data_IF_044321451904
#
_entry.id   IF_044321451904
#
_cell.length_a   1.000
_cell.length_b   1.000
_cell.length_c   1.000
_cell.angle_alpha   90.00
_cell.angle_beta   90.00
_cell.angle_gamma   90.00
#
_symmetry.space_group_name_H-M   'P 1'
#
loop_
_entity.id
_entity.type
_entity.pdbx_description
1 polymer ?
#
# COMPACT_ATOMS: atom_id res chain seq x y z
N UNK A 1 -6.86 -5.51 -13.39
CA UNK A 1 -6.91 -6.47 -12.32
C UNK A 1 -5.30 -7.22 -11.96
N UNK A 2 -4.87 -7.04 -11.06
CA UNK A 2 -3.71 -7.29 -10.91
C UNK A 2 -3.79 -8.22 -9.79
N UNK A 3 -4.54 -9.02 -9.87
CA UNK A 3 -4.44 -10.44 -8.90
C UNK A 3 -4.70 -11.91 -9.94
N UNK A 4 -4.15 -13.18 -9.79
CA UNK A 4 -4.02 -14.45 -10.39
C UNK A 4 -5.23 -15.04 -10.15
N UNK A 5 -5.56 -14.96 -8.54
CA UNK A 5 -6.98 -15.82 -8.35
C UNK A 5 -8.02 -14.90 -8.45
N UNK A 6 -9.05 -15.80 -8.31
CA UNK A 6 -10.38 -15.26 -8.17
C UNK A 6 -10.59 -14.31 -6.83
N UNK A 7 -10.86 -12.50 -7.12
CA UNK A 7 -10.57 -11.83 -6.36
C UNK A 7 -11.88 -12.19 -5.39
N UNK A 8 -11.43 -12.22 -3.84
CA UNK A 8 -11.90 -12.54 -2.64
C UNK A 8 -11.93 -11.33 -1.47
N UNK A 9 -10.68 -10.56 -2.00
CA UNK A 9 -10.39 -9.33 -0.94
C UNK A 9 -10.53 -8.28 -1.97
N UNK A 10 -11.15 -7.13 -1.26
CA UNK A 10 -11.30 -5.85 -1.66
C UNK A 10 -10.90 -4.92 -1.11
N UNK A 11 -10.54 -3.65 -1.61
CA UNK A 11 -9.93 -2.27 -0.54
C UNK A 11 -11.21 -1.25 -1.10
N UNK A 12 -11.54 -0.79 -0.25
CA UNK A 12 -12.05 0.73 -0.19
C UNK A 12 -11.94 2.28 0.30
N UNK A 13 -11.52 2.73 -0.18
CA UNK A 13 -11.21 4.01 0.48
C UNK A 13 -12.21 4.88 0.64
N UNK A 14 -12.98 5.39 1.97
CA UNK A 14 -13.79 6.36 2.54
C UNK A 14 -13.53 7.67 2.86
N UNK A 15 -12.68 8.33 1.61
CA UNK A 15 -12.53 9.67 1.66
C UNK A 15 -13.13 10.76 2.27
N UNK A 16 -12.22 11.50 3.18
CA UNK A 16 -13.07 12.98 3.97
C UNK A 16 -12.53 13.64 3.46
N UNK A 17 -12.62 14.57 2.71
CA UNK A 17 -11.65 15.83 2.66
C UNK A 17 -11.98 16.72 3.84
N UNK A 18 -10.74 17.31 3.90
CA UNK A 18 -10.04 18.08 4.91
C UNK A 18 -9.45 18.99 4.30
N UNK A 19 -9.23 21.02 4.96
CA UNK A 19 -8.68 21.77 4.94
C UNK A 19 -7.90 22.13 5.79
N UNK A 20 -7.27 22.77 5.62
CA UNK A 20 -6.14 23.72 6.62
C UNK A 20 -5.52 22.98 7.98
N UNK A 21 -4.91 21.72 7.45
CA UNK A 21 -4.92 21.02 8.40
C UNK A 21 -2.69 21.13 8.48
N UNK A 22 -2.27 21.51 9.77
CA UNK A 22 -1.24 20.76 10.01
C UNK A 22 -0.94 19.48 10.62
N UNK A 23 0.58 19.70 9.69
CA UNK A 23 0.85 17.84 10.21
C UNK A 23 2.14 17.85 10.84
N UNK A 24 2.43 17.36 12.04
CA UNK A 24 3.49 17.08 12.20
C UNK A 24 4.21 15.46 12.55
N UNK A 25 5.14 15.85 12.39
CA UNK A 25 5.74 13.79 12.47
C UNK A 25 5.85 13.45 13.49
N UNK A 26 5.62 12.00 13.45
CA UNK A 26 5.13 11.47 15.32
C UNK A 26 6.02 10.80 15.07
N UNK A 27 7.47 10.31 14.15
CA UNK A 27 8.30 9.62 14.41
C UNK A 27 9.66 10.22 13.95
N UNK A 28 10.45 9.38 13.23
CA UNK A 28 11.71 9.63 12.39
C UNK A 28 11.29 9.16 10.92
N UNK A 29 10.19 8.35 10.62
CA UNK A 29 10.12 7.90 9.22
C UNK A 29 9.98 9.36 8.36
N UNK A 30 8.71 9.84 8.56
CA UNK A 30 8.58 10.85 7.61
C UNK A 30 7.62 9.91 7.21
N UNK A 31 6.63 9.05 7.86
CA UNK A 31 5.58 8.39 6.98
C UNK A 31 4.49 8.27 7.72
N UNK A 32 4.68 8.91 9.07
CA UNK A 32 3.39 9.04 10.42
C UNK A 32 3.17 10.29 10.73
N UNK A 33 2.28 10.95 11.22
CA UNK A 33 1.64 12.10 11.31
C UNK A 33 0.93 12.14 12.55
N UNK A 34 0.75 13.61 13.10
CA UNK A 34 -0.56 13.55 14.07
C UNK A 34 -0.97 15.27 13.40
N UNK A 35 -2.18 14.89 12.99
CA UNK A 35 -2.88 16.08 12.32
C UNK A 35 -3.56 16.98 13.11
N UNK A 36 -3.36 18.10 13.03
CA UNK A 36 -4.27 19.47 13.82
C UNK A 36 -4.67 19.98 12.91
N UNK A 37 -5.99 21.14 13.29
CA UNK A 37 -6.17 21.81 12.58
C UNK A 37 -5.32 23.34 12.25
N UNK A 38 -5.28 23.96 11.47
CA UNK A 38 -4.71 25.06 11.46
C UNK A 38 -5.50 26.49 11.83
N UNK A 39 -6.87 26.31 11.93
CA UNK A 39 -8.39 27.07 12.26
C UNK A 39 -9.10 26.43 13.23
N UNK A 40 -10.03 26.55 13.86
CA UNK A 40 -11.00 26.19 14.11
C UNK A 40 -11.88 25.73 12.83
N UNK A 41 -12.04 23.96 12.78
CA UNK A 41 -13.21 23.48 11.92
C UNK A 41 -14.31 24.01 11.40
N UNK A 42 -14.96 24.43 10.21
CA UNK A 42 -16.33 25.41 9.95
C UNK A 42 -17.00 23.89 10.46
N UNK A 43 -17.12 22.97 9.81
CA UNK A 43 -17.75 22.18 10.35
C UNK A 43 -18.03 21.66 12.11
N UNK A 44 -18.74 21.57 13.08
CA UNK A 44 -18.78 21.18 14.47
C UNK A 44 -18.49 19.97 14.54
N UNK A 45 -18.42 19.11 13.38
CA UNK A 45 -18.41 17.93 13.79
C UNK A 45 -16.93 17.27 14.21
N UNK A 46 -16.12 18.42 13.61
CA UNK A 46 -14.83 17.52 13.77
C UNK A 46 -14.82 17.43 15.20
N UNK A 47 -14.72 18.10 16.46
CA UNK A 47 -14.76 18.52 17.35
C UNK A 47 -14.74 17.41 18.28
N UNK A 48 -15.74 16.69 18.23
CA UNK A 48 -15.86 15.33 19.34
C UNK A 48 -14.49 14.06 18.59
N UNK A 49 -13.69 14.39 17.65
CA UNK A 49 -12.51 13.64 17.23
C UNK A 49 -11.10 14.28 17.82
N UNK A 50 -11.48 15.67 18.34
CA UNK A 50 -10.24 16.07 18.99
C UNK A 50 -9.94 15.60 20.22
N UNK A 51 -8.50 15.46 20.37
CA UNK A 51 -7.84 15.07 21.93
C UNK A 51 -7.87 16.63 22.37
N UNK A 52 -7.25 16.10 24.03
CA UNK A 52 -7.11 17.58 24.54
C UNK A 52 -5.94 18.31 24.23
N UNK A 53 -5.20 17.80 23.70
CA UNK A 53 -3.77 18.82 23.30
C UNK A 53 -4.53 19.08 21.20
N UNK A 54 -5.61 18.93 20.79
CA UNK A 54 -5.95 20.13 19.58
C UNK A 54 -5.83 18.85 18.57
N UNK A 55 -5.04 17.41 18.78
CA UNK A 55 -4.64 16.67 17.74
C UNK A 55 -6.19 15.80 17.16
N UNK A 56 -6.45 15.58 16.16
CA UNK A 56 -7.68 15.02 15.68
C UNK A 56 -7.26 13.39 15.77
N UNK A 57 -7.83 12.49 16.52
CA UNK A 57 -7.61 10.78 16.92
C UNK A 57 -8.24 10.36 15.60
N UNK A 58 -7.41 9.77 14.64
CA UNK A 58 -7.67 8.53 14.07
C UNK A 58 -8.58 7.31 14.52
N UNK A 59 -7.73 7.17 15.64
CA UNK A 59 -8.80 6.11 16.16
C UNK A 59 -10.45 6.76 16.77
N UNK A 60 -10.89 7.57 17.24
CA UNK A 60 -12.35 8.27 17.77
C UNK A 60 -12.69 8.02 16.50
N UNK A 61 -12.24 8.31 15.48
CA UNK A 61 -12.99 8.61 14.45
C UNK A 61 -13.11 7.37 13.73
N UNK A 62 -11.99 5.80 13.51
CA UNK A 62 -12.08 5.14 12.88
C UNK A 62 -13.27 4.16 13.87
N UNK A 63 -12.96 4.22 15.03
CA UNK A 63 -14.04 4.25 16.06
C UNK A 63 -15.58 4.25 15.61
N UNK A 64 -15.73 5.39 15.57
CA UNK A 64 -17.33 6.12 15.59
C UNK A 64 -17.93 5.42 14.26
N UNK A 65 -16.66 5.48 12.94
CA UNK A 65 -17.28 4.70 11.77
C UNK A 65 -17.65 3.33 12.06
N UNK A 66 -16.85 2.67 12.17
CA UNK A 66 -16.98 1.17 12.51
C UNK A 66 -18.13 0.79 13.35
N UNK A 67 -18.73 1.59 13.98
CA UNK A 67 -20.01 1.53 14.76
C UNK A 67 -21.13 1.92 13.86
N UNK A 68 -21.33 2.89 13.25
CA UNK A 68 -21.81 3.15 11.89
C UNK A 68 -22.54 2.17 10.92
N UNK A 69 -21.17 1.53 10.64
CA UNK A 69 -21.12 0.64 9.64
C UNK A 69 -22.01 -0.62 10.09
N UNK A 70 -21.57 -1.11 11.50
CA UNK A 70 -22.07 -2.20 12.38
C UNK A 70 -23.46 -1.91 12.46
N UNK A 71 -24.23 -0.86 12.67
CA UNK A 71 -25.81 -0.20 12.68
C UNK A 71 -26.11 -0.61 11.23
N UNK A 72 -25.26 0.12 10.22
CA UNK A 72 -26.32 -0.16 8.90
C UNK A 72 -26.11 -1.43 8.01
N UNK A 73 -25.07 -2.18 8.68
CA UNK A 73 -24.89 -3.56 8.25
C UNK A 73 -26.10 -4.53 8.67
N UNK A 74 -26.89 -4.41 9.71
CA UNK A 74 -28.16 -4.66 10.27
C UNK A 74 -29.57 -4.93 9.29
N UNK A 75 -29.34 -3.82 8.63
CA UNK A 75 -30.34 -2.58 7.58
C UNK A 75 -30.09 -3.45 6.25
N UNK A 76 -29.07 -4.49 6.17
CA UNK A 76 -28.98 -4.61 4.76
C UNK A 76 -29.62 -6.10 4.88
N UNK A 77 -30.73 -6.35 3.75
CA UNK A 77 -31.91 -7.47 3.19
C UNK A 77 -31.05 -8.09 2.34
N UNK A 78 -31.37 -9.13 2.29
CA UNK A 78 -31.55 -10.41 0.88
C UNK A 78 -29.57 -10.46 0.98
N UNK A 79 -28.45 -10.36 1.59
CA UNK A 79 -27.56 -10.86 1.83
C UNK A 79 -26.74 -10.74 3.56
N UNK A 80 -25.78 -11.96 3.27
CA UNK A 80 -25.25 -12.07 4.53
C UNK A 80 -23.75 -11.23 4.85
N UNK A 81 -23.92 -10.30 5.61
CA UNK A 81 -23.05 -9.37 5.88
C UNK A 81 -22.57 -8.98 6.71
N UNK A 82 -21.43 -9.10 7.12
CA UNK A 82 -20.78 -9.30 8.77
C UNK A 82 -19.67 -8.29 8.72
N UNK A 83 -19.32 -7.72 9.85
CA UNK A 83 -18.48 -6.86 10.34
C UNK A 83 -17.41 -7.72 11.10
N UNK A 84 -15.99 -7.77 10.37
CA UNK A 84 -15.22 -9.21 11.02
C UNK A 84 -14.64 -8.00 12.59
N UNK A 85 -13.93 -8.74 12.71
CA UNK A 85 -13.71 -8.64 14.57
C UNK A 85 -12.69 -7.56 14.30
N UNK A 86 -12.49 -6.68 14.81
CA UNK A 86 -11.05 -5.37 15.10
C UNK A 86 -9.51 -6.34 15.13
N UNK A 87 -8.89 -6.57 14.00
CA UNK A 87 -7.49 -6.25 14.19
C UNK A 87 -6.74 -5.54 14.82
N UNK A 88 -5.69 -5.52 15.73
CA UNK A 88 -4.84 -5.00 16.43
C UNK A 88 -3.80 -4.12 15.34
N UNK A 89 -4.12 -2.93 15.62
CA UNK A 89 -3.45 -1.91 14.72
C UNK A 89 -3.66 -2.08 13.00
N UNK A 90 -4.75 -2.99 12.54
CA UNK A 90 -5.33 -2.75 11.50
C UNK A 90 -6.06 -1.21 11.38
N UNK A 91 -5.40 -0.68 10.12
CA UNK A 91 -6.44 0.27 9.49
C UNK A 91 -7.92 0.55 9.04
N UNK A 92 -8.13 -1.04 8.58
CA UNK A 92 -9.42 -1.53 7.74
C UNK A 92 -10.40 -1.92 8.91
N UNK A 93 -11.66 -1.34 8.24
CA UNK A 93 -13.19 -2.20 9.19
C UNK A 93 -13.13 -3.12 8.15
N UNK A 94 -12.92 -4.56 7.90
CA UNK A 94 -13.46 -5.30 6.95
C UNK A 94 -15.16 -5.59 7.64
N UNK A 95 -15.21 -6.05 5.86
CA UNK A 95 -16.54 -6.54 5.93
C UNK A 95 -16.59 -7.65 5.37
N UNK A 96 -17.66 -8.70 5.82
CA UNK A 96 -17.56 -9.94 5.27
C UNK A 96 -18.58 -10.18 4.53
N UNK A 97 -19.31 -10.42 3.91
CA UNK A 97 -19.70 -10.80 2.42
C UNK A 97 -19.98 -12.19 2.18
N UNK A 98 -21.04 -12.92 2.81
CA UNK A 98 -20.99 -14.62 2.10
C UNK A 98 -22.22 -14.51 1.11
N UNK A 99 -21.38 -15.17 -0.08
CA UNK A 99 -22.46 -15.04 -1.00
C UNK A 99 -22.14 -16.56 -1.89
N UNK A 100 -22.38 -17.86 -0.77
CA UNK A 100 -22.00 -19.37 -0.79
C UNK A 100 -21.87 -19.64 -2.79
N UNK A 101 -20.98 -20.34 -3.17
CA UNK A 101 -19.94 -20.63 -2.05
C UNK A 101 -18.60 -19.88 -1.88
N UNK A 102 -18.66 -18.84 -2.32
CA UNK A 102 -17.72 -17.57 -2.17
C UNK A 102 -18.07 -16.75 -0.81
N UNK A 103 -16.64 -16.53 0.19
CA UNK A 103 -16.27 -15.47 0.49
C UNK A 103 -15.99 -14.00 0.42
N UNK A 104 -16.38 -13.00 0.46
CA UNK A 104 -15.79 -11.86 -0.57
C UNK A 104 -15.18 -11.26 1.46
N UNK A 105 -14.54 -10.48 1.26
CA UNK A 105 -13.46 -9.89 2.13
C UNK A 105 -13.38 -8.19 1.71
N UNK A 106 -14.08 -7.38 2.34
CA UNK A 106 -13.89 -5.82 1.65
C UNK A 106 -13.28 -5.02 3.20
N UNK A 107 -12.13 -4.58 2.76
CA UNK A 107 -11.56 -3.65 3.65
C UNK A 107 -12.09 -2.23 3.64
N UNK A 108 -12.64 -1.55 4.61
CA UNK A 108 -13.09 -0.13 4.29
C UNK A 108 -11.96 0.78 4.92
N UNK A 109 -10.76 1.61 4.46
CA UNK A 109 -9.94 2.07 5.20
C UNK A 109 -10.46 3.82 5.11
N UNK A 110 -10.48 3.98 6.04
CA UNK A 110 -10.78 5.79 6.59
C UNK A 110 -9.67 6.77 5.95
N UNK A 111 -9.59 7.51 4.92
CA UNK A 111 -8.59 8.38 4.70
C UNK A 111 -8.99 10.00 4.56
N UNK A 112 -8.24 10.76 5.43
CA UNK A 112 -8.21 11.79 5.06
C UNK A 112 -7.72 12.37 3.27
N UNK A 113 -8.25 13.39 3.00
CA UNK A 113 -7.81 14.19 1.58
C UNK A 113 -7.87 15.40 1.78
N UNK A 114 -6.35 16.03 1.74
CA UNK A 114 -6.29 17.30 1.62
C UNK A 114 -5.38 17.90 0.78
N UNK A 115 -5.92 18.94 0.46
CA UNK A 115 -5.73 19.79 -0.58
C UNK A 115 -4.37 20.92 -0.13
N UNK A 116 -3.06 20.34 -0.32
CA UNK A 116 -1.46 20.60 -0.13
C UNK A 116 -0.51 20.33 -0.47
N UNK A 117 0.85 21.11 -0.18
CA UNK A 117 1.82 20.36 -1.14
C UNK A 117 2.21 19.33 0.28
N UNK A 118 2.73 18.33 -0.42
CA UNK A 118 3.33 17.00 0.38
C UNK A 118 4.44 17.42 1.07
N UNK A 119 4.40 16.58 2.11
CA UNK A 119 5.11 16.68 3.38
C UNK A 119 6.83 16.50 2.88
N UNK A 120 7.98 17.59 3.51
CA UNK A 120 9.09 17.51 3.23
C UNK A 120 9.93 16.09 3.03
N UNK A 121 9.37 15.00 3.85
CA UNK A 121 9.79 13.45 3.99
C UNK A 121 9.74 13.01 2.55
N UNK A 122 8.74 13.59 1.49
CA UNK A 122 8.80 12.83 0.30
C UNK A 122 9.54 13.76 -0.71
N UNK A 123 10.39 14.80 -0.42
CA UNK A 123 10.72 15.70 -1.51
C UNK A 123 12.02 14.60 -2.33
N UNK A 124 12.79 14.10 -1.80
CA UNK A 124 13.63 12.99 -2.50
C UNK A 124 13.20 11.61 -3.11
N UNK A 125 12.14 11.41 -2.54
CA UNK A 125 10.99 10.33 -2.90
C UNK A 125 10.36 10.30 -4.63
N UNK A 126 9.81 9.51 -5.13
CA UNK A 126 9.28 9.52 -6.45
C UNK A 126 10.03 9.53 -7.39
N UNK A 127 11.24 8.85 -7.46
CA UNK A 127 12.24 8.65 -8.33
C UNK A 127 12.04 8.69 -9.43
N UNK A 128 10.79 8.77 -10.77
CA UNK A 128 10.38 8.15 -11.33
C UNK A 128 10.88 9.12 -13.18
N UNK A 129 11.89 10.27 -12.58
CA UNK A 129 12.14 11.03 -13.95
C UNK A 129 12.79 10.34 -14.62
N UNK A 130 13.66 9.28 -14.99
CA UNK A 130 14.25 8.35 -15.89
C UNK A 130 13.16 7.58 -16.31
N UNK A 131 11.60 7.16 -15.79
CA UNK A 131 11.04 6.29 -16.17
C UNK A 131 10.04 6.86 -16.61
N UNK A 132 8.89 7.77 -15.75
CA UNK A 132 7.68 8.39 -16.40
C UNK A 132 8.26 10.15 -16.61
N UNK A 133 9.11 10.42 -16.83
CA UNK A 133 9.78 11.95 -16.80
C UNK A 133 9.15 13.19 -16.04
N UNK A 134 10.25 13.78 -15.95
CA UNK A 134 10.13 15.03 -14.74
C UNK A 134 8.50 15.71 -14.72
N UNK A 135 7.86 16.14 -15.81
CA UNK A 135 6.27 16.34 -16.01
C UNK A 135 5.36 15.55 -15.08
N UNK A 136 5.07 14.66 -15.31
CA UNK A 136 4.22 13.08 -14.46
C UNK A 136 4.90 13.13 -13.06
N UNK A 137 6.05 13.53 -12.63
CA UNK A 137 6.88 13.51 -11.53
C UNK A 137 5.78 14.48 -10.50
N UNK A 138 6.01 16.24 -11.53
CA UNK A 138 5.95 17.10 -10.92
C UNK A 138 4.04 17.26 -10.78
N UNK A 139 3.62 16.87 -11.79
CA UNK A 139 1.76 16.72 -12.01
C UNK A 139 1.27 15.87 -10.57
N UNK A 140 1.97 14.70 -10.49
CA UNK A 140 1.56 13.63 -9.42
C UNK A 140 2.06 14.38 -7.69
N UNK A 141 3.09 15.45 -7.42
CA UNK A 141 2.98 15.95 -6.10
C UNK A 141 2.32 17.30 -6.35
N UNK A 142 1.30 17.44 -7.24
CA UNK A 142 0.67 18.67 -7.30
C UNK A 142 -0.95 17.76 -7.12
N UNK A 143 -0.92 16.68 -6.72
CA UNK A 143 -2.41 16.41 -6.27
C UNK A 143 -2.33 16.10 -4.58
N UNK A 144 -3.51 15.87 -4.16
CA UNK A 144 -3.81 15.94 -2.43
C UNK A 144 -2.77 14.68 -2.06
N UNK A 145 -2.70 15.07 -0.40
CA UNK A 145 -2.38 13.76 0.84
C UNK A 145 -3.42 13.61 0.75
N UNK A 146 -2.90 11.78 1.18
CA UNK A 146 -3.95 11.08 1.51
C UNK A 146 -3.45 10.47 2.91
N UNK A 147 -4.24 10.74 3.91
CA UNK A 147 -3.85 9.92 5.35
C UNK A 147 -5.07 9.27 5.59
N UNK A 148 -4.24 7.94 6.29
CA UNK A 148 -5.15 6.73 6.33
C UNK A 148 -5.03 6.58 8.07
N UNK A 149 -5.88 6.44 8.27
CA UNK A 149 -6.00 6.01 10.36
C UNK A 149 -5.36 4.94 10.59
N UNK A 150 -4.01 5.35 10.40
CA UNK A 150 -3.26 4.00 11.34
C UNK A 150 -2.15 4.33 12.04
N UNK A 151 -2.67 3.56 13.03
CA UNK A 151 -1.63 3.76 14.16
C UNK A 151 0.02 3.31 13.96
N UNK A 152 0.88 4.03 14.47
CA UNK A 152 2.18 4.02 14.51
C UNK A 152 2.73 3.07 15.89
N UNK A 153 3.36 2.27 15.50
CA UNK A 153 4.14 1.21 16.28
C UNK A 153 4.96 1.35 17.21
N UNK A 154 5.84 2.28 16.92
CA UNK A 154 6.65 2.90 17.27
C UNK A 154 6.28 3.99 18.43
N UNK A 155 5.46 4.22 18.56
CA UNK A 155 4.97 5.43 19.67
C UNK A 155 5.15 4.66 21.39
N UNK A 156 5.67 4.81 21.68
CA UNK A 156 5.65 4.56 23.52
C UNK A 156 4.84 4.35 23.91
N UNK A 157 3.36 4.82 23.65
CA UNK A 157 1.94 4.90 24.60
C UNK A 157 1.16 5.46 23.03
N UNK A 158 0.91 3.84 22.92
CA UNK A 158 -0.08 3.69 22.10
C UNK A 158 -1.63 4.29 21.72
N UNK A 159 -1.41 5.38 21.82
CA UNK A 159 -2.49 6.54 21.86
C UNK A 159 -3.62 6.45 20.63
N UNK A 160 -2.96 5.70 19.00
CA UNK A 160 -3.96 5.34 18.28
C UNK A 160 -4.45 6.57 17.34
N UNK A 161 -3.52 7.98 17.88
CA UNK A 161 -3.68 9.20 16.75
C UNK A 161 -2.83 9.24 16.08
N UNK A 162 -2.26 8.54 15.41
CA UNK A 162 -1.46 9.01 14.61
C UNK A 162 -2.24 8.97 12.86
N UNK A 163 -1.68 9.24 11.96
CA UNK A 163 -2.32 9.15 10.54
C UNK A 163 -1.28 8.76 9.74
N UNK A 164 -0.94 7.83 8.56
CA UNK A 164 -0.18 7.36 8.06
C UNK A 164 0.15 8.00 6.39
N UNK A 165 0.56 8.72 5.47
CA UNK A 165 0.89 8.83 4.40
C UNK A 165 0.50 7.67 3.29
N UNK A 166 -0.50 7.91 2.35
CA UNK A 166 -1.01 7.10 1.56
C UNK A 166 -0.84 7.25 0.09
N UNK A 167 -0.28 6.93 -0.81
CA UNK A 167 -0.19 7.46 -2.02
C UNK A 167 -0.75 6.24 -3.08
N UNK A 168 -1.82 5.56 -2.06
CA UNK A 168 -1.97 4.41 -3.34
C UNK A 168 -2.52 4.88 -4.51
N UNK A 169 -3.62 6.26 -4.49
CA UNK A 169 -4.11 6.97 -5.50
C UNK A 169 -3.35 7.32 -6.32
N UNK A 170 -1.71 7.46 -6.81
CA UNK A 170 -0.50 8.22 -7.37
C UNK A 170 -0.15 6.35 -7.72
N UNK A 171 0.41 5.22 -6.92
CA UNK A 171 0.54 4.16 -7.45
C UNK A 171 -0.49 3.52 -8.30
N UNK A 172 -1.85 3.83 -8.52
CA UNK A 172 -2.99 3.69 -9.20
C UNK A 172 -2.14 3.74 -10.33
N UNK A 173 -2.48 5.34 -10.54
CA UNK A 173 -2.07 5.96 -11.98
C UNK A 173 -0.60 5.63 -12.24
N UNK A 174 0.56 5.23 -11.64
CA UNK A 174 1.67 4.58 -12.51
C UNK A 174 1.68 3.77 -12.88
N UNK A 175 0.60 2.68 -12.15
CA UNK A 175 0.65 1.13 -12.87
C UNK A 175 -0.56 1.16 -13.76
N UNK A 176 -1.30 1.95 -14.02
CA UNK A 176 -2.02 2.38 -14.86
C UNK A 176 -1.44 2.46 -16.08
N UNK A 177 -0.77 3.90 -16.17
CA UNK A 177 0.21 4.59 -17.10
C UNK A 177 1.80 4.09 -16.93
N UNK A 178 2.15 2.94 -17.46
CA UNK A 178 3.54 2.43 -16.76
C UNK A 178 4.60 2.16 -17.58
N UNK A 179 4.04 2.80 -18.74
CA UNK A 179 5.18 2.96 -19.79
C UNK A 179 5.84 4.21 -20.16
N UNK A 180 7.16 4.03 -20.13
CA UNK A 180 7.86 4.95 -20.97
C UNK A 180 7.83 5.78 -22.02
N UNK A 181 7.06 4.93 -23.02
CA UNK A 181 5.84 5.50 -23.95
C UNK A 181 4.86 5.39 -23.69
N UNK A 182 3.99 6.92 -23.72
CA UNK A 182 2.54 6.81 -23.93
C UNK A 182 1.57 5.86 -24.14
N UNK A 183 2.18 4.75 -25.29
CA UNK A 183 1.26 3.93 -25.92
C UNK A 183 1.52 2.77 -25.59
N UNK A 184 2.38 2.41 -24.64
CA UNK A 184 2.55 1.30 -23.80
C UNK A 184 1.44 0.61 -23.66
N UNK A 185 1.05 -0.54 -24.07
CA UNK A 185 0.13 -1.89 -23.58
C UNK A 185 -1.33 -0.85 -24.14
N UNK A 186 -1.51 0.03 -24.56
CA UNK A 186 -3.00 1.01 -25.30
C UNK A 186 -2.64 -0.21 -26.80
N UNK A 187 -4.49 0.04 -27.60
CA UNK A 187 -4.75 -0.79 -28.31
C UNK A 187 -3.62 -0.73 -29.16
N UNK A 188 -3.08 -0.09 -29.82
CA UNK A 188 -2.23 -0.30 -31.25
C UNK A 188 -0.60 0.06 -30.83
N UNK A 189 -0.51 -0.20 -29.55
CA UNK A 189 0.80 0.00 -28.75
C UNK A 189 1.55 -1.31 -28.47
N UNK A 190 2.86 -1.32 -28.29
CA UNK A 190 3.76 -2.47 -27.73
C UNK A 190 3.02 -3.26 -26.20
N UNK A 191 2.66 -4.59 -26.38
CA UNK A 191 2.42 -4.76 -25.39
C UNK A 191 3.92 -4.82 -24.15
N UNK A 192 3.94 -4.71 -22.93
CA UNK A 192 4.75 -5.09 -22.16
C UNK A 192 4.56 -5.83 -21.28
N UNK A 193 5.80 -6.99 -20.01
CA UNK A 193 5.60 -7.66 -19.15
C UNK A 193 5.27 -7.37 -17.66
N UNK A 194 5.27 -5.69 -17.62
CA UNK A 194 5.35 -5.00 -15.92
C UNK A 194 4.14 -5.43 -15.48
N UNK A 195 3.00 -5.81 -16.10
CA UNK A 195 1.31 -5.85 -14.73
C UNK A 195 2.05 -7.29 -14.61
N UNK A 196 2.26 -8.19 -15.34
CA UNK A 196 2.65 -9.65 -15.51
C UNK A 196 3.54 -9.93 -14.55
N UNK A 197 4.60 -9.37 -14.56
CA UNK A 197 5.73 -9.48 -13.43
C UNK A 197 5.68 -9.14 -11.77
N UNK A 198 4.67 -7.57 -12.03
CA UNK A 198 3.92 -8.06 -10.86
C UNK A 198 2.53 -8.56 -10.38
N UNK A 199 1.99 -9.29 -10.97
CA UNK A 199 0.93 -10.14 -10.51
C UNK A 199 2.02 -11.56 -10.30
N UNK A 200 3.25 -12.23 -10.78
CA UNK A 200 3.39 -13.15 -10.53
C UNK A 200 4.30 -12.91 -9.23
N UNK A 201 5.06 -11.88 -8.67
CA UNK A 201 5.35 -11.32 -7.30
C UNK A 201 4.44 -11.52 -6.32
N UNK A 202 3.23 -11.13 -6.72
CA UNK A 202 2.16 -10.72 -5.61
C UNK A 202 1.98 -12.40 -5.15
N UNK A 203 1.69 -12.91 -6.38
CA UNK A 203 1.54 -14.55 -6.06
C UNK A 203 2.21 -15.68 -5.56
N UNK A 204 3.30 -15.25 -6.14
CA UNK A 204 4.60 -16.01 -5.10
C UNK A 204 4.54 -15.73 -4.17
N UNK A 205 4.78 -14.29 -3.40
CA UNK A 205 4.50 -13.83 -2.02
C UNK A 205 3.32 -14.72 -1.24
N UNK A 206 2.20 -14.77 -1.95
CA UNK A 206 1.21 -15.06 -1.82
C UNK A 206 0.82 -16.74 -1.09
N UNK A 207 1.59 -17.47 -2.12
CA UNK A 207 1.70 -18.98 -2.31
C UNK A 207 2.55 -18.99 -1.04
N UNK A 208 3.56 -18.54 -1.08
CA UNK A 208 5.01 -18.49 0.10
C UNK A 208 4.39 -18.56 1.38
N UNK A 209 3.52 -17.21 1.56
CA UNK A 209 2.59 -16.94 3.01
C UNK A 209 1.62 -17.94 3.77
N UNK A 210 1.17 -18.57 2.31
CA UNK A 210 0.00 -19.37 2.51
C UNK A 210 1.06 -21.23 3.76
N UNK A 211 1.85 -21.40 2.68
CA UNK A 211 2.57 -22.02 3.10
C UNK A 211 4.15 -21.85 4.74
N UNK A 212 4.09 -20.91 4.96
CA UNK A 212 4.79 -20.10 6.09
C UNK A 212 4.28 -19.23 6.57
N UNK A 213 2.67 -19.39 7.36
CA UNK A 213 2.35 -18.03 7.68
C UNK A 213 2.68 -17.64 9.01
N UNK A 214 3.67 -18.44 9.80
CA UNK A 214 3.88 -17.76 11.33
C UNK A 214 5.55 -16.91 10.62
N UNK A 215 6.46 -17.26 10.23
CA UNK A 215 7.68 -16.87 9.65
C UNK A 215 7.61 -15.63 8.40
N UNK A 216 6.06 -15.47 7.39
CA UNK A 216 5.84 -14.47 6.77
C UNK A 216 4.71 -13.60 6.74
N UNK A 217 4.27 -13.46 8.39
CA UNK A 217 3.48 -12.84 8.98
C UNK A 217 3.49 -11.54 7.90
N UNK A 218 4.47 -10.82 8.63
CA UNK A 218 4.88 -9.17 8.22
C UNK A 218 5.03 -9.21 6.62
N UNK A 219 5.18 -9.79 6.13
CA UNK A 219 5.55 -9.45 5.04
C UNK A 219 3.56 -9.31 3.89
N UNK A 220 3.69 -8.45 3.16
CA UNK A 220 2.59 -7.90 2.78
C UNK A 220 2.99 -7.56 1.29
N UNK A 221 1.42 -7.21 0.48
CA UNK A 221 1.47 -6.69 -0.90
C UNK A 221 2.36 -5.90 -1.71
N UNK A 222 2.35 -4.86 -0.46
CA UNK A 222 3.28 -3.79 -0.48
C UNK A 222 4.38 -3.81 -0.31
N UNK A 223 5.17 -4.74 -0.18
CA UNK A 223 7.08 -5.12 0.05
C UNK A 223 7.10 -5.47 -1.45
N UNK A 224 6.39 -5.93 -1.99
CA UNK A 224 6.99 -6.53 -3.78
C UNK A 224 6.50 -5.25 -4.62
N UNK A 225 5.11 -4.61 -4.30
CA UNK A 225 4.39 -3.73 -4.96
C UNK A 225 5.78 -2.59 -5.03
N UNK A 226 6.61 -2.17 -3.87
CA UNK A 226 7.92 -1.04 -3.43
C UNK A 226 9.08 -2.02 -4.12
N UNK A 227 8.96 -2.68 -4.30
CA UNK A 227 10.19 -3.05 -5.06
C UNK A 227 10.21 -3.11 -6.44
N UNK A 228 8.98 -3.62 -7.30
CA UNK A 228 8.51 -3.93 -8.27
C UNK A 228 9.01 -2.23 -9.07
N UNK A 229 7.99 -1.14 -8.10
CA UNK A 229 8.46 0.13 -8.02
C UNK A 229 9.65 0.64 -8.86
N UNK A 230 10.60 0.43 -7.78
CA UNK A 230 11.94 0.71 -7.89
C UNK A 230 12.50 -0.44 -9.29
N UNK A 231 12.40 -1.22 -9.14
CA UNK A 231 12.79 -1.91 -10.84
C UNK A 231 12.02 -2.05 -11.59
N UNK A 232 10.96 -0.99 -12.16
CA UNK A 232 10.67 -0.09 -12.90
C UNK A 232 11.20 1.13 -13.00
N UNK A 233 12.07 1.73 -12.20
CA UNK A 233 13.21 3.13 -12.29
C UNK A 233 14.14 2.29 -12.78
N UNK A 234 14.98 1.39 -12.29
CA UNK A 234 16.15 0.49 -13.00
C UNK A 234 15.91 0.24 -14.01
N UNK A 235 14.83 -0.20 -14.73
CA UNK A 235 14.72 -0.43 -16.14
C UNK A 235 13.45 -0.17 -16.70
N UNK A 236 13.88 1.43 -17.19
CA UNK A 236 13.00 2.06 -17.40
C UNK A 236 12.64 2.17 -18.80
N UNK A 237 12.99 1.73 -19.88
CA UNK A 237 12.36 1.51 -21.36
C UNK A 237 11.96 0.40 -21.25
N UNK A 238 10.30 0.43 -22.32
CA UNK A 238 9.35 -0.41 -22.55
C UNK A 238 9.73 -1.39 -23.29
N UNK A 239 11.37 -1.62 -23.81
CA UNK A 239 11.92 -2.46 -24.58
C UNK A 239 12.47 -3.73 -23.14
N UNK A 240 12.72 -3.03 -22.23
CA UNK A 240 13.46 -3.99 -21.18
C UNK A 240 12.27 -4.92 -20.36
N UNK A 241 10.86 -4.41 -21.04
CA UNK A 241 9.54 -5.11 -20.34
C UNK A 241 9.03 -6.12 -21.43
N UNK A 242 9.66 -6.22 -22.36
CA UNK A 242 9.11 -6.59 -23.33
C UNK A 242 8.25 -8.03 -23.02
N UNK A 243 6.88 -7.97 -23.93
CA UNK A 243 6.08 -9.30 -23.83
C UNK A 243 6.67 -10.43 -23.84
N UNK A 244 7.89 -10.84 -24.83
CA UNK A 244 8.51 -11.94 -24.35
C UNK A 244 9.39 -12.69 -24.28
N UNK A 245 9.53 -12.04 -23.12
CA UNK A 245 10.52 -11.90 -21.87
C UNK A 245 10.45 -11.96 -20.56
N UNK A 246 9.10 -12.15 -20.41
CA UNK A 246 8.20 -12.06 -18.90
C UNK A 246 8.75 -13.08 -17.82
N UNK A 247 9.66 -13.90 -18.37
CA UNK A 247 10.61 -14.95 -17.84
C UNK A 247 11.44 -14.10 -17.30
N UNK A 248 12.55 -13.56 -17.99
CA UNK A 248 13.83 -12.52 -17.63
C UNK A 248 13.37 -11.24 -16.47
N UNK A 249 12.64 -10.87 -17.26
CA UNK A 249 11.94 -9.40 -16.68
C UNK A 249 11.40 -10.11 -15.35
N UNK A 250 10.93 -11.04 -14.77
CA UNK A 250 10.05 -11.63 -13.44
C UNK A 250 11.10 -11.71 -12.64
N UNK A 251 12.37 -12.61 -12.96
CA UNK A 251 13.81 -12.96 -12.46
C UNK A 251 14.46 -11.72 -12.15
N UNK A 252 14.73 -10.57 -13.06
CA UNK A 252 15.09 -9.24 -12.54
C UNK A 252 14.66 -9.01 -11.25
N UNK A 253 13.05 -8.86 -11.00
CA UNK A 253 12.40 -7.94 -10.45
C UNK A 253 12.96 -9.24 -8.83
N UNK A 254 12.23 -10.50 -9.11
CA UNK A 254 12.34 -11.40 -7.54
C UNK A 254 14.28 -10.90 -7.61
N UNK A 255 15.18 -11.34 -8.35
CA UNK A 255 16.41 -10.86 -7.78
C UNK A 255 16.66 -9.74 -6.98
N UNK A 256 16.22 -8.63 -7.52
CA UNK A 256 16.58 -7.27 -7.10
C UNK A 256 15.91 -7.40 -5.41
N UNK A 257 14.36 -8.04 -5.56
CA UNK A 257 13.15 -8.46 -4.04
C UNK A 257 14.19 -8.69 -3.29
N UNK A 258 15.19 -10.02 -3.74
CA UNK A 258 16.21 -10.91 -2.83
C UNK A 258 16.94 -10.36 -2.44
N UNK A 259 17.96 -9.12 -3.16
CA UNK A 259 18.91 -8.49 -2.89
C UNK A 259 18.60 -7.01 -1.52
N UNK A 260 17.29 -6.71 -1.98
CA UNK A 260 16.75 -5.91 -0.61
C UNK A 260 16.38 -6.64 0.79
N UNK A 261 16.21 -7.96 0.59
CA UNK A 261 15.49 -9.15 1.22
C UNK A 261 16.81 -9.33 2.38
N UNK A 262 18.04 -9.74 1.34
CA UNK A 262 19.48 -10.15 2.08
C UNK A 262 20.03 -8.62 2.63
N UNK A 263 19.79 -7.60 2.33
CA UNK A 263 20.44 -6.05 3.15
C UNK A 263 19.58 -5.77 4.48
N UNK A 264 18.25 -6.11 4.18
CA UNK A 264 17.47 -6.03 5.15
C UNK A 264 17.13 -4.29 4.87
N UNK A 265 16.60 -4.00 3.63
CA UNK A 265 16.51 -2.59 2.61
C UNK A 265 15.93 -2.64 1.54
N UNK A 266 14.54 -2.13 2.31
CA UNK A 266 13.85 -1.52 1.10
C UNK A 266 12.90 -0.27 0.80
N UNK A 267 13.36 0.91 0.79
CA UNK A 267 13.12 2.08 0.83
C UNK A 267 11.87 2.16 0.28
N UNK A 268 10.46 3.10 1.18
CA UNK A 268 9.69 3.40 0.57
C UNK A 268 9.73 4.30 -0.78
N UNK A 269 8.78 3.48 -1.89
CA UNK A 269 9.50 4.64 -3.08
C UNK A 269 9.34 5.75 -2.79
N UNK A 270 8.12 7.03 -1.87
CA UNK A 270 7.36 8.03 -1.93
C UNK A 270 8.34 8.54 -0.61
N UNK A 271 8.58 8.47 0.17
CA UNK A 271 9.64 8.04 0.87
C UNK A 271 10.99 7.96 2.05
N UNK A 272 12.04 8.14 1.34
CA UNK A 272 13.43 7.86 1.09
C UNK A 272 13.70 7.38 2.68
N UNK A 273 13.65 7.90 3.67
CA UNK A 273 14.14 7.93 5.07
C UNK A 273 13.02 6.55 5.61
N UNK A 274 12.14 6.24 5.11
CA UNK A 274 11.43 5.08 5.47
C UNK A 274 11.36 3.73 5.04
N UNK A 275 12.67 2.76 5.57
CA UNK A 275 12.89 1.97 5.15
C UNK A 275 11.32 0.52 6.04
N UNK A 276 11.25 0.09 4.68
CA UNK A 276 9.98 -0.64 4.78
C UNK A 276 10.05 -2.19 6.01
N UNK A 277 11.81 -3.18 5.33
CA UNK A 277 12.38 -3.98 5.96
C UNK A 277 13.40 -3.36 7.30
N UNK A 278 12.54 -3.54 8.31
CA UNK A 278 12.65 -3.29 9.97
C UNK A 278 13.86 -4.40 10.24
N UNK A 279 14.85 -3.67 10.58
CA UNK A 279 16.39 -4.43 10.80
C UNK A 279 15.77 -5.61 12.01
N UNK A 280 15.25 -5.45 13.10
CA UNK A 280 14.50 -6.39 13.98
C UNK A 280 14.42 -7.37 13.15
N UNK A 281 14.01 -7.30 12.19
CA UNK A 281 13.13 -8.62 11.34
C UNK A 281 13.69 -9.37 10.66
N UNK A 282 15.79 -8.90 10.56
CA UNK A 282 16.28 -9.48 9.62
C UNK A 282 16.65 -11.22 9.13
N UNK A 283 16.02 -12.16 10.52
CA UNK A 283 16.07 -13.52 9.96
C UNK A 283 14.90 -13.97 9.44
N UNK A 284 13.59 -12.86 9.46
CA UNK A 284 12.41 -13.18 8.78
C UNK A 284 13.14 -13.02 6.87
N UNK A 285 13.47 -11.94 6.83
CA UNK A 285 14.02 -11.34 5.74
C UNK A 285 14.74 -11.80 5.28
N UNK A 286 16.18 -12.92 5.68
CA UNK A 286 16.83 -13.84 4.95
C UNK A 286 15.96 -15.20 5.44
N UNK A 287 14.87 -15.77 5.71
CA UNK A 287 14.04 -16.63 5.47
C UNK A 287 13.62 -16.65 4.17
N UNK A 288 12.61 -15.78 4.08
CA UNK A 288 11.67 -15.37 2.89
C UNK A 288 12.67 -15.30 1.56
N UNK A 289 14.26 -14.67 1.59
CA UNK A 289 15.04 -14.50 0.67
C UNK A 289 15.05 -16.05 -0.07
N UNK A 290 15.91 -16.74 1.03
CA UNK A 290 16.02 -18.12 1.09
C UNK A 290 14.84 -19.26 0.21
N UNK A 291 13.63 -18.99 0.80
CA UNK A 291 12.47 -19.54 -0.21
C UNK A 291 12.53 -19.22 -1.60
N UNK A 292 12.46 -18.00 -1.88
CA UNK A 292 12.37 -16.90 -2.97
C UNK A 292 13.43 -17.93 -3.68
N UNK A 293 14.81 -17.80 -3.46
CA UNK A 293 16.02 -18.45 -4.12
C UNK A 293 15.53 -20.15 -4.55
N UNK A 294 14.92 -20.56 -3.27
CA UNK A 294 14.76 -21.72 -3.54
C UNK A 294 13.59 -22.22 -4.95
N UNK A 295 13.04 -21.06 -5.21
CA UNK A 295 11.96 -21.10 -5.56
C UNK A 295 12.39 -21.10 -7.01
N UNK A 296 12.90 -20.22 -7.59
CA UNK A 296 14.00 -19.54 -8.78
C UNK A 296 14.37 -20.66 -8.84
N UNK A 297 15.95 -21.25 -8.69
CA UNK A 297 16.31 -22.05 -9.01
C UNK A 297 15.78 -23.85 -8.94
N UNK A 298 14.26 -23.75 -8.74
CA UNK A 298 13.87 -25.23 -9.11
C UNK A 298 12.59 -25.05 -9.80
N UNK A 299 12.85 -23.99 -10.37
CA UNK A 299 11.50 -23.60 -11.53
C UNK A 299 10.26 -23.60 -10.96
N UNK A 300 10.30 -22.59 -9.64
CA UNK A 300 8.83 -22.16 -9.28
C UNK A 300 7.76 -23.70 -8.65
N UNK A 301 8.10 -24.51 -8.37
CA UNK A 301 7.06 -25.62 -7.97
C UNK A 301 6.07 -25.00 -7.36
N UNK A 302 6.03 -24.27 -6.25
CA UNK A 302 4.82 -23.41 -5.90
C UNK A 302 3.64 -22.99 -6.91
N UNK A 303 4.07 -23.00 -7.99
CA UNK A 303 2.82 -22.73 -9.15
C UNK A 303 2.37 -23.72 -9.81
N UNK A 304 2.53 -24.69 -9.18
CA UNK A 304 1.98 -26.35 -9.70
C UNK A 304 1.25 -26.43 -8.71
N UNK A 305 1.18 -26.04 -7.45
CA UNK A 305 -0.03 -26.08 -6.06
C UNK A 305 -1.29 -25.53 -6.33
#
# INVERSE_FOLDING_TARGET
YLQISEPNEFDIMLVMPVTRIQLDESDDTGAYYYVSFKRSPKEKGWLKFLEEDGKLSAFKMLQALREIIKQEVKNIKGMQVTVARKKAGSPAITLQIKKPPLEISVDIILTLEAQQSWPPSTQTGLKIEPWLGTKKRRDFRFRSIYLVAKQNKREKVLRGNTWRLSFSHIEKDMIKNHGNSKTCCESNGPKCCRKGCLKLLKFLLEQLKRKHPKELEKFCSYHVKTAFLHSCVMWPNDTDWHLGNLDHSFQQCLEFFVDCLQKSQLTHFFIPQYNLLSQEDKARHHFLSRKISYELNNGFPVFHE
#
